data_IF_166305260835
#
_entry.id   IF_166305260835
#
_cell.length_a   1.000
_cell.length_b   1.000
_cell.length_c   1.000
_cell.angle_alpha   90.00
_cell.angle_beta   90.00
_cell.angle_gamma   90.00
#
_symmetry.space_group_name_H-M   'P 1'
#
loop_
_entity.id
_entity.type
_entity.pdbx_description
1 polymer ?
#
# COMPACT_ATOMS: atom_id res chain seq x y z
N UNK A 1 57.54 -61.29 -7.37
CA UNK A 1 57.13 -60.61 -8.72
C UNK A 1 56.18 -59.44 -8.76
N UNK A 2 56.78 -58.36 -8.47
CA UNK A 2 55.60 -57.16 -7.88
C UNK A 2 55.21 -56.47 -8.87
N UNK A 3 53.44 -56.98 -9.22
CA UNK A 3 52.77 -55.88 -10.00
C UNK A 3 52.51 -54.61 -9.17
N UNK A 4 53.04 -53.55 -9.05
CA UNK A 4 52.15 -52.19 -8.97
C UNK A 4 51.57 -51.69 -9.98
N UNK A 5 50.12 -51.97 -9.54
CA UNK A 5 48.82 -51.27 -10.49
C UNK A 5 49.85 -49.62 -10.37
N UNK A 6 50.03 -48.88 -11.68
CA UNK A 6 50.26 -48.01 -11.92
C UNK A 6 49.49 -47.01 -11.95
N UNK A 7 49.42 -46.14 -10.73
CA UNK A 7 48.77 -44.71 -10.60
C UNK A 7 49.13 -44.26 -11.85
N UNK A 8 47.88 -43.64 -12.85
CA UNK A 8 48.08 -43.10 -13.68
C UNK A 8 48.44 -41.56 -13.72
N UNK A 9 49.12 -40.89 -13.87
CA UNK A 9 50.09 -39.80 -13.49
C UNK A 9 48.63 -38.44 -14.14
N UNK A 10 48.32 -37.59 -13.37
CA UNK A 10 47.64 -36.49 -14.00
C UNK A 10 47.79 -35.22 -13.75
N UNK A 11 48.18 -34.56 -15.03
CA UNK A 11 48.88 -32.91 -14.86
C UNK A 11 47.42 -31.90 -15.03
N UNK A 12 47.80 -31.60 -13.99
CA UNK A 12 46.86 -30.04 -13.23
C UNK A 12 47.61 -28.96 -14.06
N UNK A 13 46.49 -28.27 -14.99
CA UNK A 13 47.50 -26.92 -15.60
C UNK A 13 45.85 -25.64 -14.64
N UNK A 14 46.70 -24.90 -13.94
CA UNK A 14 45.10 -23.40 -13.89
C UNK A 14 44.96 -22.98 -15.21
N UNK A 15 44.25 -22.04 -15.74
CA UNK A 15 43.79 -21.65 -16.76
C UNK A 15 44.80 -20.41 -17.31
N UNK A 16 45.18 -20.07 -16.00
CA UNK A 16 46.05 -18.36 -15.91
C UNK A 16 47.06 -18.71 -16.58
N UNK A 17 47.79 -20.09 -16.12
CA UNK A 17 49.10 -20.36 -16.59
C UNK A 17 48.91 -21.05 -17.60
N UNK A 18 47.72 -21.81 -18.78
CA UNK A 18 47.85 -22.48 -19.76
C UNK A 18 48.36 -21.62 -20.72
N UNK A 19 48.18 -20.47 -21.31
CA UNK A 19 49.34 -20.00 -22.24
C UNK A 19 50.19 -20.14 -22.34
N UNK A 20 51.17 -20.01 -21.55
CA UNK A 20 52.30 -19.54 -20.85
C UNK A 20 53.02 -21.62 -21.08
N UNK A 21 52.15 -22.24 -20.38
CA UNK A 21 52.02 -23.72 -20.30
C UNK A 21 52.76 -24.34 -21.87
N UNK A 22 51.58 -23.58 -22.88
CA UNK A 22 52.08 -24.36 -24.64
C UNK A 22 52.97 -23.47 -25.01
N UNK A 23 53.19 -21.99 -24.55
CA UNK A 23 54.75 -22.11 -25.18
C UNK A 23 56.01 -22.78 -24.34
N UNK A 24 55.74 -22.64 -23.10
CA UNK A 24 57.19 -23.37 -23.25
C UNK A 24 57.18 -24.83 -23.11
N UNK A 25 56.41 -25.56 -23.44
CA UNK A 25 56.06 -26.67 -24.25
C UNK A 25 56.10 -26.96 -25.50
N UNK A 26 56.36 -25.96 -26.02
CA UNK A 26 56.71 -25.45 -27.60
C UNK A 26 55.33 -26.07 -28.44
N UNK A 27 54.18 -26.17 -27.96
CA UNK A 27 52.78 -26.66 -28.17
C UNK A 27 51.85 -25.76 -29.47
N UNK A 28 52.55 -24.43 -29.16
CA UNK A 28 52.45 -23.46 -29.66
C UNK A 28 53.23 -22.79 -30.15
N UNK A 29 53.50 -21.65 -31.24
CA UNK A 29 54.66 -20.80 -31.50
C UNK A 29 54.57 -19.97 -30.76
N UNK A 30 55.94 -18.87 -31.08
CA UNK A 30 56.29 -17.53 -30.40
C UNK A 30 55.42 -16.52 -30.87
N UNK A 31 55.37 -16.80 -32.00
CA UNK A 31 54.58 -16.00 -33.43
C UNK A 31 53.32 -16.48 -33.22
N UNK A 32 52.57 -16.92 -32.57
CA UNK A 32 51.48 -17.25 -32.88
C UNK A 32 50.39 -16.27 -32.74
N UNK A 33 50.45 -15.15 -32.35
CA UNK A 33 49.48 -14.20 -32.96
C UNK A 33 49.66 -13.38 -34.16
N UNK A 34 50.95 -13.85 -34.81
CA UNK A 34 50.96 -12.82 -36.19
C UNK A 34 49.99 -14.12 -37.57
N UNK A 35 50.31 -15.24 -36.71
CA UNK A 35 49.72 -16.48 -37.53
C UNK A 35 48.12 -16.51 -37.04
N UNK A 36 47.77 -16.22 -36.18
CA UNK A 36 46.35 -16.01 -35.66
C UNK A 36 45.49 -14.62 -36.51
N UNK A 37 46.00 -13.31 -36.44
CA UNK A 37 46.02 -12.32 -37.18
C UNK A 37 45.38 -12.76 -38.69
N UNK A 38 46.32 -13.52 -39.60
CA UNK A 38 46.17 -14.22 -41.15
C UNK A 38 45.06 -14.68 -40.86
N UNK A 39 44.65 -15.31 -39.84
CA UNK A 39 43.25 -16.47 -39.85
C UNK A 39 42.26 -15.58 -39.55
N UNK A 40 42.04 -14.62 -39.15
CA UNK A 40 41.06 -13.57 -38.74
C UNK A 40 40.73 -12.99 -39.72
N UNK A 41 41.45 -12.32 -40.72
CA UNK A 41 41.89 -11.77 -41.84
C UNK A 41 40.95 -12.62 -43.08
N UNK A 42 41.59 -13.79 -42.91
CA UNK A 42 40.47 -14.91 -43.79
C UNK A 42 39.12 -15.07 -43.49
N UNK A 43 38.50 -14.86 -41.83
CA UNK A 43 37.41 -15.15 -41.60
C UNK A 43 36.72 -13.99 -41.99
N UNK A 44 36.80 -13.01 -41.74
CA UNK A 44 36.70 -11.16 -42.08
C UNK A 44 36.13 -11.22 -43.14
N UNK A 45 37.06 -11.62 -44.19
CA UNK A 45 36.86 -11.93 -46.12
C UNK A 45 35.78 -12.64 -46.39
N UNK A 46 35.45 -13.85 -45.63
CA UNK A 46 34.68 -15.30 -45.62
C UNK A 46 33.21 -15.32 -44.83
N UNK A 47 33.32 -14.07 -44.07
CA UNK A 47 31.81 -14.21 -42.99
C UNK A 47 31.20 -12.75 -43.07
N UNK A 48 29.89 -12.58 -43.18
CA UNK A 48 28.76 -14.03 -43.55
C UNK A 48 28.89 -14.75 -44.06
N UNK A 49 28.70 -15.94 -43.88
CA UNK A 49 28.14 -16.76 -44.79
C UNK A 49 27.46 -16.09 -46.10
N UNK A 50 27.42 -16.14 -47.65
CA UNK A 50 26.08 -15.48 -48.60
C UNK A 50 25.50 -16.62 -48.73
N UNK A 51 25.94 -18.31 -48.59
CA UNK A 51 25.30 -19.10 -48.54
C UNK A 51 24.30 -20.03 -47.03
N UNK A 52 23.65 -21.23 -47.52
CA UNK A 52 23.54 -21.59 -46.51
C UNK A 52 22.33 -20.98 -45.48
N UNK A 53 21.47 -20.07 -46.05
CA UNK A 53 20.71 -19.17 -45.68
C UNK A 53 19.11 -20.11 -45.10
N UNK A 54 19.00 -20.78 -45.59
CA UNK A 54 18.29 -22.00 -45.16
C UNK A 54 18.44 -23.08 -44.17
N UNK A 55 19.95 -22.75 -43.66
CA UNK A 55 20.25 -23.61 -42.77
C UNK A 55 19.71 -23.08 -41.43
N UNK A 56 19.11 -23.24 -40.39
CA UNK A 56 18.78 -22.74 -39.34
C UNK A 56 19.86 -22.75 -38.23
N UNK A 57 20.93 -23.17 -38.12
CA UNK A 57 21.91 -23.69 -37.29
C UNK A 57 23.43 -22.46 -37.60
N UNK A 58 23.26 -22.12 -39.18
CA UNK A 58 24.27 -20.83 -39.96
C UNK A 58 22.99 -19.39 -39.23
N UNK A 59 21.99 -19.23 -39.60
CA UNK A 59 20.98 -18.30 -39.91
C UNK A 59 21.41 -17.84 -38.06
N UNK A 60 20.87 -18.86 -37.28
CA UNK A 60 21.16 -18.59 -35.75
C UNK A 60 22.73 -17.76 -35.73
N UNK A 61 23.31 -18.64 -36.26
CA UNK A 61 24.81 -18.02 -35.73
C UNK A 61 25.32 -16.34 -36.12
N UNK A 62 24.40 -16.64 -37.30
CA UNK A 62 25.21 -15.30 -38.23
C UNK A 62 24.14 -13.99 -37.26
N UNK A 63 23.04 -14.36 -36.73
CA UNK A 63 22.20 -13.40 -36.54
C UNK A 63 22.73 -13.14 -34.88
N UNK A 64 23.67 -14.04 -34.13
CA UNK A 64 24.10 -13.85 -32.74
C UNK A 64 25.36 -13.56 -32.67
N UNK A 65 26.62 -14.03 -34.29
CA UNK A 65 28.10 -13.63 -33.62
C UNK A 65 28.22 -12.85 -35.01
N UNK A 66 29.49 -12.06 -34.85
CA UNK A 66 30.03 -11.27 -35.77
C UNK A 66 31.17 -11.61 -36.31
N UNK A 67 32.00 -11.04 -37.31
CA UNK A 67 33.72 -11.94 -37.95
C UNK A 67 34.29 -12.38 -36.59
N UNK A 68 34.18 -11.29 -36.06
CA UNK A 68 35.29 -11.07 -34.85
C UNK A 68 35.28 -12.02 -33.53
N UNK A 69 33.72 -12.51 -33.75
CA UNK A 69 33.84 -13.30 -32.26
C UNK A 69 33.30 -14.71 -32.59
N UNK A 70 33.94 -15.22 -33.80
CA UNK A 70 34.19 -16.40 -34.55
C UNK A 70 35.14 -16.98 -34.00
N UNK A 71 35.06 -18.31 -33.29
CA UNK A 71 36.00 -18.87 -32.76
C UNK A 71 36.21 -20.40 -33.30
N UNK A 72 37.30 -21.04 -33.27
CA UNK A 72 37.56 -22.18 -33.75
C UNK A 72 36.32 -23.03 -34.20
N UNK A 73 35.69 -23.15 -32.80
CA UNK A 73 34.47 -24.46 -33.19
C UNK A 73 33.26 -23.99 -33.84
N UNK A 74 33.20 -22.36 -33.83
CA UNK A 74 32.24 -21.55 -34.76
C UNK A 74 32.54 -22.14 -36.78
N UNK A 75 33.67 -21.83 -36.85
CA UNK A 75 34.89 -22.50 -38.32
C UNK A 75 34.32 -23.94 -38.34
N UNK A 76 34.75 -24.88 -37.64
CA UNK A 76 34.31 -26.19 -37.95
C UNK A 76 32.59 -26.30 -38.18
N UNK A 77 31.39 -26.03 -37.05
CA UNK A 77 30.43 -25.95 -37.27
C UNK A 77 29.97 -25.38 -39.14
N UNK A 78 30.73 -23.87 -39.21
CA UNK A 78 30.62 -23.75 -40.57
C UNK A 78 31.01 -24.59 -41.67
N UNK A 79 32.08 -25.41 -41.40
CA UNK A 79 33.15 -26.59 -42.25
C UNK A 79 32.03 -27.58 -42.39
N UNK A 80 31.48 -28.17 -41.15
CA UNK A 80 30.82 -29.33 -41.43
C UNK A 80 29.27 -29.47 -42.03
N UNK A 81 28.47 -28.29 -41.98
CA UNK A 81 27.27 -27.83 -42.58
C UNK A 81 27.83 -27.44 -44.31
N UNK A 82 28.92 -26.76 -44.35
CA UNK A 82 29.33 -26.96 -45.77
C UNK A 82 29.28 -27.84 -46.56
N UNK A 83 30.30 -28.80 -45.97
CA UNK A 83 30.73 -31.01 -46.26
C UNK A 83 29.39 -31.25 -46.53
N UNK A 84 27.90 -30.95 -46.01
CA UNK A 84 26.64 -31.59 -45.84
C UNK A 84 25.96 -31.24 -46.61
N UNK A 85 26.35 -29.91 -47.79
CA UNK A 85 25.48 -29.37 -48.26
C UNK A 85 26.24 -29.54 -50.03
N UNK A 86 25.21 -28.60 -51.09
CA UNK A 86 25.38 -29.01 -52.65
C UNK A 86 27.19 -28.85 -52.81
N UNK A 87 27.83 -27.91 -51.33
CA UNK A 87 28.77 -27.31 -51.68
C UNK A 87 29.88 -28.78 -52.11
N UNK A 88 29.50 -29.87 -51.59
CA UNK A 88 30.65 -30.90 -51.24
C UNK A 88 30.75 -31.66 -52.56
N UNK A 89 29.24 -31.48 -53.53
CA UNK A 89 29.12 -32.69 -54.45
C UNK A 89 30.11 -32.86 -55.44
N UNK A 90 30.89 -31.86 -55.89
CA UNK A 90 32.08 -31.77 -56.72
C UNK A 90 33.15 -32.25 -56.45
N UNK A 91 34.21 -32.85 -56.66
CA UNK A 91 35.54 -33.12 -56.37
C UNK A 91 36.38 -32.83 -58.06
N UNK A 92 37.58 -32.42 -57.79
CA UNK A 92 37.98 -32.57 -58.80
C UNK A 92 39.37 -33.91 -59.07
N UNK A 93 39.75 -34.30 -60.36
CA UNK A 93 40.26 -35.65 -60.31
C UNK A 93 41.42 -36.17 -59.39
N UNK A 94 42.01 -35.03 -58.03
CA UNK A 94 42.51 -34.94 -57.35
C UNK A 94 41.91 -35.65 -55.57
N UNK A 95 40.69 -35.44 -56.21
CA UNK A 95 39.73 -35.66 -54.60
C UNK A 95 39.35 -34.46 -53.72
N UNK A 96 40.03 -33.07 -54.33
CA UNK A 96 39.59 -32.00 -53.65
C UNK A 96 38.25 -31.56 -54.19
N UNK A 97 37.37 -30.49 -53.40
CA UNK A 97 36.16 -29.78 -53.74
C UNK A 97 36.37 -28.43 -54.54
N UNK A 98 35.12 -28.68 -55.73
CA UNK A 98 35.55 -27.43 -56.44
C UNK A 98 34.64 -26.15 -56.28
N UNK A 99 34.08 -26.17 -55.05
CA UNK A 99 33.58 -25.07 -54.65
C UNK A 99 34.36 -24.22 -53.59
N UNK A 100 34.57 -23.16 -54.26
CA UNK A 100 35.54 -22.05 -53.52
C UNK A 100 35.18 -21.73 -52.16
N UNK A 101 34.34 -21.23 -51.86
CA UNK A 101 33.34 -21.55 -50.36
C UNK A 101 33.68 -22.07 -49.41
N UNK A 102 33.82 -23.41 -49.80
CA UNK A 102 33.85 -24.59 -49.23
C UNK A 102 35.18 -24.67 -48.96
N UNK A 103 36.35 -24.23 -50.31
CA UNK A 103 37.89 -24.19 -50.01
C UNK A 103 38.30 -23.41 -49.06
N UNK A 104 37.67 -22.41 -49.08
CA UNK A 104 38.05 -21.44 -48.50
C UNK A 104 37.85 -21.82 -46.77
N UNK A 105 36.83 -22.16 -46.13
CA UNK A 105 36.26 -22.28 -44.74
C UNK A 105 37.61 -23.82 -44.57
N UNK A 106 37.80 -24.77 -45.30
CA UNK A 106 38.92 -26.03 -44.97
C UNK A 106 40.11 -25.52 -44.84
N UNK A 107 40.84 -24.11 -45.90
CA UNK A 107 41.76 -23.77 -45.96
C UNK A 107 41.82 -22.74 -44.04
N UNK A 108 40.66 -22.08 -43.81
CA UNK A 108 40.60 -21.54 -42.51
C UNK A 108 40.70 -21.97 -41.48
N UNK A 109 40.27 -23.60 -41.35
CA UNK A 109 40.19 -24.53 -40.30
C UNK A 109 41.65 -25.55 -40.14
N UNK A 110 42.54 -25.61 -41.64
CA UNK A 110 43.43 -26.20 -41.59
C UNK A 110 44.38 -25.15 -40.56
N UNK A 111 44.24 -23.86 -41.05
CA UNK A 111 45.22 -22.85 -40.58
C UNK A 111 44.89 -22.74 -39.28
N UNK A 112 43.91 -23.04 -38.07
CA UNK A 112 44.22 -23.18 -37.18
C UNK A 112 44.68 -24.10 -36.50
N UNK A 113 44.69 -25.53 -37.46
CA UNK A 113 45.17 -26.71 -37.01
C UNK A 113 46.52 -27.08 -36.86
N UNK A 114 46.81 -26.43 -38.45
CA UNK A 114 48.91 -26.34 -39.08
C UNK A 114 49.85 -26.02 -37.68
N UNK A 115 49.54 -24.79 -36.96
CA UNK A 115 50.31 -24.34 -35.70
C UNK A 115 49.22 -24.26 -34.20
N UNK A 116 48.79 -24.85 -34.36
CA UNK A 116 47.31 -25.36 -33.48
C UNK A 116 47.59 -24.24 -32.39
N UNK A 117 46.66 -23.18 -33.34
CA UNK A 117 46.36 -22.06 -32.85
C UNK A 117 45.21 -21.90 -32.15
N UNK A 118 44.36 -22.93 -32.71
CA UNK A 118 42.99 -23.17 -31.87
C UNK A 118 42.88 -23.56 -30.38
N UNK A 119 44.03 -23.87 -30.59
CA UNK A 119 44.47 -24.34 -28.74
C UNK A 119 45.11 -23.09 -27.79
N UNK A 120 45.79 -22.34 -28.62
CA UNK A 120 46.10 -21.04 -28.38
C UNK A 120 44.85 -20.18 -28.12
N UNK A 121 43.69 -20.25 -29.27
CA UNK A 121 42.60 -19.11 -29.24
C UNK A 121 41.74 -19.93 -27.47
N UNK A 122 41.98 -20.79 -27.56
CA UNK A 122 40.95 -21.43 -26.89
C UNK A 122 41.74 -20.88 -25.05
N UNK A 123 43.22 -21.25 -24.97
CA UNK A 123 43.58 -20.96 -23.29
C UNK A 123 43.39 -19.20 -22.94
N UNK A 124 43.60 -18.41 -24.34
CA UNK A 124 43.89 -17.22 -23.77
C UNK A 124 41.92 -16.61 -23.57
N UNK A 125 41.02 -17.01 -24.71
CA UNK A 125 39.79 -16.73 -24.25
C UNK A 125 39.00 -17.94 -23.28
N UNK A 126 39.45 -18.59 -22.45
CA UNK A 126 39.06 -19.38 -21.73
C UNK A 126 39.59 -18.64 -20.19
N UNK A 127 40.62 -17.68 -20.26
CA UNK A 127 41.60 -16.99 -19.00
C UNK A 127 40.28 -15.75 -19.18
N UNK A 128 40.11 -15.13 -20.50
CA UNK A 128 39.05 -13.83 -20.32
C UNK A 128 37.96 -14.16 -19.62
N UNK A 129 37.19 -15.34 -19.89
CA UNK A 129 35.71 -15.77 -19.81
C UNK A 129 36.08 -15.97 -18.31
N UNK A 130 36.65 -16.31 -17.59
CA UNK A 130 36.93 -16.85 -16.14
C UNK A 130 37.32 -15.75 -15.47
N UNK A 131 38.32 -14.97 -15.86
CA UNK A 131 39.09 -14.15 -14.77
C UNK A 131 38.34 -12.70 -15.34
N UNK A 132 37.69 -12.26 -16.42
CA UNK A 132 36.77 -11.05 -16.61
C UNK A 132 35.57 -10.76 -16.75
N UNK A 133 35.10 -11.78 -17.98
CA UNK A 133 33.37 -11.97 -18.25
C UNK A 133 32.51 -12.30 -17.34
N UNK A 134 32.76 -13.86 -17.05
CA UNK A 134 31.83 -14.32 -15.51
C UNK A 134 32.03 -13.05 -14.49
N UNK A 135 32.82 -13.00 -14.21
CA UNK A 135 32.80 -12.03 -12.91
C UNK A 135 32.11 -10.67 -13.10
N UNK A 136 32.08 -10.17 -14.35
CA UNK A 136 31.28 -8.75 -14.49
C UNK A 136 29.96 -9.02 -14.72
N UNK A 137 29.42 -9.51 -15.97
CA UNK A 137 28.41 -10.47 -15.59
C UNK A 137 27.68 -10.89 -14.49
N UNK A 138 27.95 -11.82 -13.57
CA UNK A 138 27.70 -12.29 -12.02
C UNK A 138 27.13 -11.00 -11.12
N UNK A 139 27.84 -10.31 -11.10
CA UNK A 139 28.24 -8.60 -10.44
C UNK A 139 26.84 -7.48 -11.45
N UNK A 140 26.87 -7.97 -12.00
CA UNK A 140 25.83 -6.78 -13.02
C UNK A 140 24.01 -7.35 -12.98
N UNK A 141 24.32 -9.12 -12.52
CA UNK A 141 23.45 -9.49 -12.43
C UNK A 141 22.70 -9.46 -11.03
N UNK A 142 23.30 -9.40 -9.99
CA UNK A 142 23.67 -9.26 -9.05
C UNK A 142 22.98 -8.29 -8.15
N UNK A 143 23.62 -6.94 -8.85
CA UNK A 143 22.73 -5.55 -8.74
C UNK A 143 22.08 -5.75 -9.36
N UNK A 144 21.06 -6.04 -10.77
CA UNK A 144 19.90 -5.81 -11.38
C UNK A 144 19.11 -6.71 -10.22
N UNK A 145 19.25 -7.79 -9.54
CA UNK A 145 18.68 -8.59 -9.09
C UNK A 145 18.66 -7.57 -7.50
N UNK A 146 19.74 -7.35 -6.72
CA UNK A 146 19.21 -6.50 -5.40
C UNK A 146 18.54 -5.51 -6.17
N UNK A 147 18.32 -4.68 -6.75
CA UNK A 147 17.50 -3.41 -7.52
C UNK A 147 16.00 -3.78 -7.65
N UNK A 148 15.99 -5.00 -7.85
CA UNK A 148 14.33 -4.99 -8.22
C UNK A 148 13.87 -5.49 -7.20
N UNK A 149 14.65 -6.43 -6.24
CA UNK A 149 14.23 -6.95 -4.75
C UNK A 149 13.62 -5.38 -3.70
N UNK A 150 14.53 -4.48 -3.92
CA UNK A 150 14.70 -3.16 -3.30
C UNK A 150 13.19 -2.45 -3.66
N UNK A 151 12.95 -2.60 -4.48
CA UNK A 151 11.86 -1.89 -5.28
C UNK A 151 10.88 -2.46 -4.57
N UNK A 152 10.32 -4.05 -4.74
CA UNK A 152 9.63 -4.47 -4.77
C UNK A 152 9.47 -4.36 -3.26
N UNK A 153 10.03 -4.60 -1.87
CA UNK A 153 10.09 -4.31 -0.86
C UNK A 153 9.69 -2.84 -0.15
N UNK A 154 10.45 -1.97 -0.92
CA UNK A 154 9.31 -0.14 -1.20
C UNK A 154 8.16 -0.48 -1.59
N UNK A 155 7.99 -0.96 -2.31
CA UNK A 155 6.38 -1.06 -2.86
C UNK A 155 5.53 -1.50 -1.70
N UNK A 156 6.12 -2.74 -1.18
CA UNK A 156 5.16 -3.02 0.12
C UNK A 156 4.97 -2.51 0.84
N UNK A 157 5.75 -1.81 1.70
CA UNK A 157 5.95 -0.52 2.56
C UNK A 157 5.01 0.48 2.22
N UNK A 158 5.25 1.08 1.18
CA UNK A 158 3.89 1.57 0.59
C UNK A 158 2.49 1.37 0.30
N UNK A 159 2.34 0.00 0.15
CA UNK A 159 1.07 -0.84 0.15
C UNK A 159 0.32 -0.46 1.59
N UNK A 160 1.63 -0.94 2.64
CA UNK A 160 1.13 -0.89 4.10
C UNK A 160 0.42 0.67 4.46
N UNK A 161 1.43 1.62 4.15
CA UNK A 161 1.00 3.24 4.12
C UNK A 161 0.12 3.25 3.80
N UNK A 162 -0.19 2.96 2.67
CA UNK A 162 -1.63 3.34 1.72
C UNK A 162 -2.83 2.37 2.60
N UNK A 163 -2.93 1.42 2.91
CA UNK A 163 -4.08 0.84 3.72
C UNK A 163 -4.20 1.21 5.09
N UNK A 164 -3.37 1.74 5.89
CA UNK A 164 -3.06 2.25 7.45
C UNK A 164 -3.99 4.09 6.96
N UNK A 165 -3.76 4.81 5.54
CA UNK A 165 -3.78 6.14 5.47
C UNK A 165 -5.57 5.77 5.37
N UNK A 166 -5.86 4.83 4.06
CA UNK A 166 -7.43 4.37 3.76
C UNK A 166 -7.92 3.54 4.97
N UNK A 167 -7.64 3.10 5.89
CA UNK A 167 -8.13 2.62 7.08
C UNK A 167 -8.40 4.12 8.02
N UNK A 168 -7.69 4.99 8.41
CA UNK A 168 -8.02 6.64 9.07
C UNK A 168 -9.05 7.29 8.41
N UNK A 169 -8.98 6.79 7.00
CA UNK A 169 -10.01 7.69 6.44
C UNK A 169 -11.40 7.53 6.52
N UNK A 170 -11.63 5.87 6.29
CA UNK A 170 -12.61 5.09 6.56
C UNK A 170 -13.26 5.72 8.01
N UNK A 171 -12.57 5.58 8.99
CA UNK A 171 -12.75 5.88 10.20
C UNK A 171 -13.24 6.75 10.54
N UNK A 172 -12.77 8.43 9.93
CA UNK A 172 -13.45 9.78 9.65
C UNK A 172 -14.96 9.56 9.16
N UNK A 173 -14.84 8.99 8.29
CA UNK A 173 -16.23 8.95 7.63
C UNK A 173 -17.27 7.83 8.56
N UNK A 174 -17.07 6.73 9.01
CA UNK A 174 -17.90 6.07 9.99
C UNK A 174 -18.23 7.09 11.42
N UNK A 175 -16.94 8.02 11.78
CA UNK A 175 -16.98 8.85 13.04
C UNK A 175 -18.48 9.77 12.67
N UNK A 176 -18.17 10.41 11.23
CA UNK A 176 -19.02 11.47 10.92
C UNK A 176 -20.21 10.98 10.65
N UNK A 177 -20.66 9.78 10.32
CA UNK A 177 -21.64 9.06 9.50
C UNK A 177 -22.05 9.70 8.27
N UNK A 178 -20.88 9.98 7.75
CA UNK A 178 -20.97 10.68 5.70
C UNK A 178 -19.78 9.59 4.87
N UNK A 179 -20.40 9.61 3.83
CA UNK A 179 -20.17 8.57 2.76
C UNK A 179 -18.38 8.65 2.47
N UNK A 180 -18.37 9.93 2.83
CA UNK A 180 -16.79 10.57 2.14
C UNK A 180 -16.83 10.84 0.71
N UNK A 181 -17.65 10.82 0.02
CA UNK A 181 -17.53 11.00 -1.49
C UNK A 181 -17.05 12.70 -1.68
N UNK A 182 -17.39 13.67 -1.05
CA UNK A 182 -16.48 14.73 -0.67
C UNK A 182 -17.12 15.52 0.83
N UNK A 183 -16.00 14.68 1.44
CA UNK A 183 -15.60 14.89 3.18
C UNK A 183 -16.05 16.45 2.62
N UNK A 184 -15.44 17.59 2.55
CA UNK A 184 -15.64 18.92 2.79
C UNK A 184 -17.48 19.09 2.62
N UNK A 185 -17.83 18.96 1.65
CA UNK A 185 -19.24 19.56 1.68
C UNK A 185 -20.25 18.79 2.68
N UNK A 186 -20.00 17.32 2.60
CA UNK A 186 -20.47 16.69 3.27
C UNK A 186 -20.36 17.12 4.77
N UNK A 187 -19.05 17.44 5.56
CA UNK A 187 -19.32 17.81 6.64
C UNK A 187 -19.50 19.42 6.74
N UNK A 188 -19.63 19.99 6.23
CA UNK A 188 -20.71 21.36 6.11
C UNK A 188 -21.85 21.08 6.41
N UNK A 189 -22.58 19.93 5.27
CA UNK A 189 -24.00 20.10 5.37
C UNK A 189 -24.33 19.10 6.51
N UNK A 190 -23.07 18.63 7.57
CA UNK A 190 -23.86 18.46 8.75
C UNK A 190 -24.09 19.10 9.78
N UNK A 191 -23.97 20.83 9.76
CA UNK A 191 -24.12 21.72 10.57
C UNK A 191 -25.87 21.43 10.02
N UNK A 192 -26.36 21.86 8.97
CA UNK A 192 -27.76 21.87 8.65
C UNK A 192 -28.64 20.58 9.29
N UNK A 193 -28.47 19.17 9.91
CA UNK A 193 -28.70 18.41 10.79
C UNK A 193 -28.59 18.53 12.14
N UNK A 194 -27.54 19.80 12.44
CA UNK A 194 -27.54 20.35 13.74
C UNK A 194 -28.93 20.96 13.97
N UNK A 195 -29.31 22.45 13.00
CA UNK A 195 -30.52 22.76 13.21
C UNK A 195 -31.57 22.18 13.16
N UNK A 196 -31.80 21.16 12.04
CA UNK A 196 -33.16 20.32 12.28
C UNK A 196 -33.09 19.66 13.74
N UNK A 197 -32.13 18.35 13.97
CA UNK A 197 -32.18 18.45 15.59
C UNK A 197 -33.01 19.29 16.50
N UNK A 198 -32.07 20.49 16.48
CA UNK A 198 -32.06 21.54 17.57
C UNK A 198 -34.07 22.21 17.34
N UNK A 199 -34.26 21.81 15.77
CA UNK A 199 -35.84 22.52 15.97
C UNK A 199 -36.55 21.37 16.65
N UNK A 200 -36.41 19.76 16.85
CA UNK A 200 -36.90 19.13 16.62
C UNK A 200 -37.31 19.22 18.70
N UNK A 201 -36.04 19.59 19.42
CA UNK A 201 -36.07 19.52 20.58
C UNK A 201 -36.85 21.26 21.02
N UNK A 202 -36.78 22.25 19.99
CA UNK A 202 -37.48 23.58 20.24
C UNK A 202 -39.10 23.15 19.89
N UNK A 203 -39.87 22.44 18.86
CA UNK A 203 -41.03 21.76 19.30
C UNK A 203 -41.30 21.51 19.87
N UNK A 204 -40.67 20.34 20.60
CA UNK A 204 -41.02 19.30 21.96
C UNK A 204 -41.14 20.74 23.12
N UNK A 205 -39.90 21.97 22.92
CA UNK A 205 -40.34 23.11 23.88
C UNK A 205 -41.64 23.53 23.96
N UNK A 206 -42.59 23.79 22.66
CA UNK A 206 -42.95 24.40 22.51
C UNK A 206 -44.82 24.21 22.38
N UNK A 207 -44.63 22.80 22.73
CA UNK A 207 -45.59 22.05 22.92
C UNK A 207 -46.39 22.52 23.91
N UNK A 208 -47.66 22.96 23.41
CA UNK A 208 -48.77 21.94 24.33
C UNK A 208 -48.89 21.96 25.94
N UNK A 209 -48.30 20.73 25.67
CA UNK A 209 -47.92 19.70 26.95
C UNK A 209 -47.25 20.38 28.04
N UNK A 210 -46.39 21.16 27.33
CA UNK A 210 -45.07 21.80 28.08
C UNK A 210 -45.61 22.88 29.16
N UNK A 211 -46.73 23.69 28.43
CA UNK A 211 -47.11 25.03 29.13
C UNK A 211 -48.38 24.19 30.06
N UNK A 212 -49.19 22.71 29.99
CA UNK A 212 -49.51 21.93 30.82
C UNK A 212 -48.77 22.07 31.95
N UNK A 213 -47.75 20.96 31.82
CA UNK A 213 -46.62 20.80 32.89
C UNK A 213 -46.37 22.18 33.52
N UNK A 214 -45.85 23.19 32.95
CA UNK A 214 -45.32 24.37 33.75
C UNK A 214 -46.54 24.66 34.56
N UNK A 215 -48.15 24.55 33.97
CA UNK A 215 -48.76 25.31 34.88
C UNK A 215 -49.31 24.79 35.87
N UNK A 216 -49.36 23.33 36.09
CA UNK A 216 -49.52 22.71 36.96
C UNK A 216 -48.20 22.71 38.26
N UNK A 217 -46.69 22.99 37.16
CA UNK A 217 -46.03 22.99 38.78
C UNK A 217 -45.82 24.61 39.33
N UNK A 218 -46.05 25.26 38.56
CA UNK A 218 -46.27 26.96 39.50
C UNK A 218 -47.53 26.94 40.12
N UNK A 219 -48.72 26.07 39.81
CA UNK A 219 -49.51 26.48 40.78
C UNK A 219 -49.07 25.60 42.11
N UNK A 220 -48.80 24.18 41.90
CA UNK A 220 -48.37 23.87 43.23
C UNK A 220 -47.24 24.96 44.06
N UNK A 221 -46.04 25.53 43.66
CA UNK A 221 -45.48 26.08 43.70
C UNK A 221 -45.84 27.62 44.60
N UNK A 222 -47.16 28.15 43.82
CA UNK A 222 -48.07 28.96 44.54
C UNK A 222 -48.66 28.62 45.45
N UNK A 223 -49.28 27.52 45.75
CA UNK A 223 -50.13 27.02 47.08
C UNK A 223 -48.88 26.52 48.21
N UNK A 224 -47.62 26.04 47.76
CA UNK A 224 -46.66 26.19 49.02
C UNK A 224 -46.44 27.05 48.95
N UNK A 225 -46.21 28.14 48.16
CA UNK A 225 -45.99 29.18 48.64
C UNK A 225 -46.75 30.15 49.59
N UNK A 226 -47.86 30.00 49.27
CA UNK A 226 -49.00 30.43 49.79
C UNK A 226 -49.31 29.75 51.34
N UNK A 227 -49.02 28.51 51.47
CA UNK A 227 -49.07 28.18 52.72
C UNK A 227 -48.05 27.68 53.94
N UNK A 228 -47.22 28.12 52.92
CA UNK A 228 -45.55 28.41 54.18
C UNK A 228 -45.83 30.16 54.99
N UNK A 229 -46.01 30.91 54.17
CA UNK A 229 -46.88 32.12 54.72
C UNK A 229 -47.51 31.81 56.60
N UNK A 230 -48.18 30.83 56.39
CA UNK A 230 -49.11 30.42 57.06
C UNK A 230 -48.83 29.46 58.37
N UNK A 231 -47.05 29.05 58.00
CA UNK A 231 -46.36 28.10 59.15
C UNK A 231 -44.98 28.94 58.88
N UNK A 232 -45.55 29.90 59.78
CA UNK A 232 -43.76 30.33 60.27
C UNK A 232 -44.31 30.31 62.03
N UNK A 233 -45.44 29.00 62.36
CA UNK A 233 -45.52 28.47 63.73
C UNK A 233 -44.95 26.89 64.02
N UNK A 234 -44.62 26.18 63.24
CA UNK A 234 -44.15 25.12 63.21
C UNK A 234 -42.72 24.84 62.49
N UNK A 235 -41.94 24.82 63.56
CA UNK A 235 -40.75 24.35 63.93
C UNK A 235 -39.71 23.75 62.79
N UNK A 236 -38.59 23.91 62.35
CA UNK A 236 -37.49 23.07 62.19
C UNK A 236 -37.49 21.60 62.28
N UNK A 237 -37.77 20.70 61.05
CA UNK A 237 -37.19 19.61 60.99
C UNK A 237 -37.33 18.91 59.58
N UNK A 238 -36.64 19.48 58.49
CA UNK A 238 -36.15 18.46 57.48
C UNK A 238 -34.68 19.38 56.56
N UNK A 239 -33.69 19.29 57.19
CA UNK A 239 -32.85 19.56 55.81
C UNK A 239 -32.93 19.31 54.68
N UNK A 240 -33.94 20.66 53.89
CA UNK A 240 -34.26 20.69 52.42
C UNK A 240 -33.10 21.95 52.64
N UNK A 241 -31.89 21.71 52.07
CA UNK A 241 -31.37 23.07 51.60
C UNK A 241 -31.51 23.59 50.43
N UNK A 242 -32.25 24.42 50.33
CA UNK A 242 -33.25 24.52 49.06
C UNK A 242 -31.59 24.46 47.69
N UNK A 243 -31.52 24.35 46.45
CA UNK A 243 -30.42 24.14 46.11
C UNK A 243 -30.71 25.62 44.96
N UNK A 244 -29.38 26.44 45.38
CA UNK A 244 -29.46 27.73 44.16
C UNK A 244 -30.33 27.25 43.00
N UNK A 245 -31.76 27.68 43.07
CA UNK A 245 -32.02 27.58 41.45
C UNK A 245 -32.36 28.88 41.39
N UNK A 246 -31.97 29.45 40.35
CA UNK A 246 -32.40 30.51 39.72
C UNK A 246 -33.74 30.41 39.01
N UNK A 247 -34.86 31.15 39.07
CA UNK A 247 -35.84 30.26 39.54
C UNK A 247 -36.67 30.11 37.92
N UNK A 248 -37.36 28.90 38.28
CA UNK A 248 -38.40 28.69 37.11
C UNK A 248 -38.93 29.67 36.12
N UNK A 249 -39.39 30.62 36.84
CA UNK A 249 -39.81 32.42 36.44
C UNK A 249 -38.50 32.74 34.87
N UNK A 250 -37.38 32.08 35.12
CA UNK A 250 -36.54 32.44 33.78
C UNK A 250 -37.03 31.75 32.84
N UNK A 251 -37.14 30.32 32.56
CA UNK A 251 -37.98 29.56 31.29
C UNK A 251 -39.30 30.20 31.39
N UNK A 252 -40.75 30.73 32.49
CA UNK A 252 -42.01 30.94 32.18
C UNK A 252 -41.57 32.48 31.65
N UNK A 253 -41.09 32.93 32.15
CA UNK A 253 -40.70 34.44 31.65
C UNK A 253 -40.47 34.34 30.08
N UNK A 254 -39.47 33.45 29.31
CA UNK A 254 -39.39 33.65 28.31
C UNK A 254 -40.16 32.89 27.42
N UNK A 255 -40.67 31.76 28.09
CA UNK A 255 -42.17 31.12 27.43
C UNK A 255 -43.26 31.99 27.10
N UNK A 256 -43.43 33.00 28.15
CA UNK A 256 -44.59 33.54 28.33
C UNK A 256 -44.01 35.29 27.18
N UNK A 257 -42.58 35.84 27.26
CA UNK A 257 -41.97 36.32 25.89
C UNK A 257 -42.11 36.25 24.51
N UNK A 258 -41.54 35.06 24.35
CA UNK A 258 -42.27 34.10 23.30
C UNK A 258 -42.98 34.29 22.71
N UNK A 259 -44.34 34.58 23.33
CA UNK A 259 -45.63 34.20 23.18
C UNK A 259 -46.20 35.80 22.82
N UNK A 260 -45.30 36.49 23.20
CA UNK A 260 -45.79 38.03 23.58
C UNK A 260 -45.88 39.37 22.21
N UNK A 261 -45.57 38.83 20.90
CA UNK A 261 -45.00 40.21 20.12
C UNK A 261 -46.00 39.22 19.04
N UNK A 262 -47.17 39.08 18.32
CA UNK A 262 -48.02 38.88 17.36
C UNK A 262 -47.73 39.91 16.08
N UNK A 263 -47.16 41.18 16.31
CA UNK A 263 -46.74 42.03 15.39
C UNK A 263 -45.01 42.15 14.72
N UNK A 264 -44.28 41.29 15.30
CA UNK A 264 -42.85 41.36 14.78
C UNK A 264 -42.73 40.14 14.33
N UNK A 265 -42.52 39.99 13.07
CA UNK A 265 -42.25 38.73 12.64
C UNK A 265 -40.37 39.02 11.89
N UNK A 266 -39.72 38.75 13.55
CA UNK A 266 -38.42 38.67 13.14
C UNK A 266 -38.04 37.13 13.25
N UNK A 267 -37.95 36.05 12.71
CA UNK A 267 -38.15 34.59 12.92
C UNK A 267 -38.12 34.15 14.21
N UNK A 268 -38.93 34.05 15.04
CA UNK A 268 -38.91 33.39 16.52
C UNK A 268 -37.83 32.14 16.03
N UNK A 269 -38.02 31.28 15.22
CA UNK A 269 -37.39 30.16 14.89
C UNK A 269 -35.45 30.34 14.70
N UNK A 270 -35.31 31.34 14.40
CA UNK A 270 -33.61 31.88 14.36
C UNK A 270 -33.07 31.80 15.79
N UNK A 271 -34.02 33.18 16.66
CA UNK A 271 -33.80 33.20 18.15
C UNK A 271 -33.29 32.03 18.60
N UNK A 272 -34.26 30.68 18.57
CA UNK A 272 -34.63 29.41 19.42
C UNK A 272 -33.39 29.01 19.07
N UNK A 273 -32.75 28.63 17.33
CA UNK A 273 -31.87 27.80 17.27
C UNK A 273 -30.12 28.69 17.78
N UNK A 274 -29.98 29.63 17.86
CA UNK A 274 -29.09 30.29 18.58
C UNK A 274 -28.97 30.18 19.98
N UNK A 275 -30.30 30.58 20.69
CA UNK A 275 -30.38 30.13 22.39
C UNK A 275 -29.95 28.49 22.69
N UNK A 276 -29.94 27.57 21.38
CA UNK A 276 -29.90 26.44 21.31
C UNK A 276 -29.01 25.53 21.14
N UNK A 277 -28.00 27.01 20.76
CA UNK A 277 -26.77 26.49 20.04
C UNK A 277 -25.75 26.94 21.36
N UNK A 278 -26.00 27.86 22.34
CA UNK A 278 -25.28 28.17 23.95
C UNK A 278 -25.59 27.38 24.16
N UNK A 279 -24.06 26.58 25.27
CA UNK A 279 -23.81 25.76 26.00
C UNK A 279 -24.37 25.91 27.12
N UNK A 280 -24.00 26.95 27.92
CA UNK A 280 -24.97 27.92 28.90
C UNK A 280 -26.61 27.38 28.86
N UNK A 281 -27.25 27.91 28.06
CA UNK A 281 -28.95 27.68 27.91
C UNK A 281 -29.02 26.35 28.08
N UNK A 282 -28.68 25.51 27.11
CA UNK A 282 -28.32 24.06 27.22
C UNK A 282 -28.60 23.17 28.72
N UNK A 283 -27.96 23.63 29.04
CA UNK A 283 -27.26 23.04 30.93
C UNK A 283 -28.62 24.13 31.47
N UNK A 284 -28.82 24.71 31.06
CA UNK A 284 -30.06 25.45 32.23
C UNK A 284 -31.41 24.75 31.91
N UNK A 285 -31.51 24.77 30.37
CA UNK A 285 -32.77 23.52 29.78
C UNK A 285 -33.30 22.58 30.62
N UNK A 286 -31.27 21.59 30.23
CA UNK A 286 -31.43 19.99 30.46
C UNK A 286 -31.97 20.37 32.44
N UNK A 287 -31.07 21.06 33.06
CA UNK A 287 -31.72 21.01 34.66
C UNK A 287 -33.39 21.69 34.72
N UNK A 288 -33.46 22.06 34.66
CA UNK A 288 -35.17 22.57 34.76
C UNK A 288 -35.91 21.53 34.27
N UNK A 289 -36.11 21.17 33.17
CA UNK A 289 -36.70 19.86 32.68
C UNK A 289 -36.02 18.42 33.38
N UNK A 290 -35.19 18.60 33.79
CA UNK A 290 -34.78 17.56 35.16
C UNK A 290 -35.98 17.97 36.68
N UNK A 291 -35.95 19.22 36.71
CA UNK A 291 -37.06 19.46 38.03
C UNK A 291 -38.10 19.18 37.73
N UNK A 292 -38.85 19.57 36.53
CA UNK A 292 -40.20 19.25 35.87
C UNK A 292 -40.43 17.83 35.97
N UNK A 293 -39.50 17.20 35.86
CA UNK A 293 -39.72 15.31 35.33
C UNK A 293 -39.52 14.71 36.74
N UNK A 294 -39.04 15.25 37.81
CA UNK A 294 -38.86 15.21 39.45
C UNK A 294 -40.23 15.62 39.66
N UNK A 295 -40.73 16.35 39.86
CA UNK A 295 -42.15 16.82 39.76
C UNK A 295 -43.55 15.76 39.43
N UNK A 296 -43.14 16.00 38.09
CA UNK A 296 -44.38 14.71 37.90
C UNK A 296 -44.09 13.15 38.62
N UNK A 297 -42.61 13.19 38.70
CA UNK A 297 -42.64 11.73 39.36
C UNK A 297 -43.25 11.64 40.42
N UNK A 298 -42.76 12.95 41.44
CA UNK A 298 -43.32 12.38 42.42
C UNK A 298 -44.66 13.00 43.10
N UNK A 299 -45.63 13.61 41.80
CA UNK A 299 -47.18 13.83 41.62
C UNK A 299 -47.63 12.72 41.27
N UNK A 300 -47.00 11.50 40.92
CA UNK A 300 -47.75 10.41 40.17
C UNK A 300 -47.75 9.80 41.40
N UNK A 301 -46.40 9.82 42.35
CA UNK A 301 -46.03 8.31 43.68
C UNK A 301 -47.26 9.42 44.69
N UNK A 302 -47.83 10.94 44.63
CA UNK A 302 -48.45 11.12 45.54
C UNK A 302 -49.84 11.18 45.04
N UNK A 303 -50.25 10.59 43.86
CA UNK A 303 -51.72 10.12 43.30
C UNK A 303 -51.69 9.06 43.39
N UNK A 304 -50.88 7.69 43.17
CA UNK A 304 -51.19 6.49 43.65
C UNK A 304 -51.24 6.07 44.93
N UNK A 305 -50.56 6.95 45.54
CA UNK A 305 -50.62 6.58 47.64
C UNK A 305 -51.63 6.54 47.91
N UNK A 306 -52.68 7.53 47.70
CA UNK A 306 -53.89 8.36 48.03
C UNK A 306 -53.38 9.52 49.03
N UNK A 307 -52.07 9.44 49.06
CA UNK A 307 -51.70 11.07 50.35
C UNK A 307 -52.33 12.07 49.94
N UNK A 308 -52.98 12.33 48.77
CA UNK A 308 -53.51 13.02 48.18
C UNK A 308 -54.58 13.48 49.06
N UNK A 309 -55.89 12.20 49.66
CA UNK A 309 -56.54 12.86 50.74
C UNK A 309 -55.80 13.13 52.19
N UNK A 310 -55.20 12.72 52.08
CA UNK A 310 -54.00 13.40 53.47
C UNK A 310 -53.93 14.56 53.32
N UNK A 311 -53.27 15.44 52.32
CA UNK A 311 -52.88 16.44 52.22
C UNK A 311 -54.56 17.36 51.55
N UNK A 312 -55.22 16.51 50.97
CA UNK A 312 -56.80 16.99 50.80
C UNK A 312 -57.23 17.76 52.00
N UNK A 313 -57.34 16.82 53.10
CA UNK A 313 -57.88 16.69 54.41
C UNK A 313 -57.37 17.98 55.37
N UNK A 314 -55.89 18.20 55.42
CA UNK A 314 -54.91 18.92 56.05
C UNK A 314 -55.16 20.58 55.09
N UNK A 315 -55.69 21.03 54.06
CA UNK A 315 -55.22 22.19 53.74
C UNK A 315 -56.90 22.14 52.43
N UNK A 316 -57.59 23.29 53.19
CA UNK A 316 -58.92 23.12 52.39
C UNK A 316 -59.10 23.94 51.15
N UNK A 317 -58.10 24.44 50.67
CA UNK A 317 -58.00 25.48 49.47
C UNK A 317 -57.10 24.84 47.91
N UNK A 318 -57.32 23.64 47.54
CA UNK A 318 -56.22 23.13 46.56
C UNK A 318 -56.90 23.75 45.44
N UNK A 319 -55.88 24.88 44.57
CA UNK A 319 -55.95 25.04 43.48
C UNK A 319 -56.63 24.05 42.68
N UNK A 320 -57.62 24.45 41.60
CA UNK A 320 -58.71 23.70 40.66
C UNK A 320 -57.71 23.03 39.60
N UNK A 321 -56.28 23.85 38.92
CA UNK A 321 -55.57 23.19 37.93
C UNK A 321 -54.73 22.00 39.10
N UNK A 322 -54.27 21.90 39.69
CA UNK A 322 -54.19 20.72 40.64
C UNK A 322 -54.94 19.44 40.74
N UNK A 323 -56.20 20.03 41.02
CA UNK A 323 -57.45 18.94 41.23
C UNK A 323 -57.49 17.95 39.91
N UNK A 324 -57.40 18.41 38.84
CA UNK A 324 -57.61 18.31 37.52
C UNK A 324 -56.28 16.98 36.82
N UNK A 325 -55.39 16.88 37.77
CA UNK A 325 -54.33 15.75 37.36
C UNK A 325 -54.88 14.58 38.10
N UNK A 326 -54.24 13.49 36.89
CA UNK A 326 -54.67 12.14 37.07
C UNK A 326 -53.43 11.29 37.16
N UNK A 327 -53.13 10.55 38.01
CA UNK A 327 -52.23 9.01 37.76
C UNK A 327 -52.10 9.06 35.56
N UNK A 328 -52.76 9.00 35.03
CA UNK A 328 -52.23 9.24 33.69
C UNK A 328 -51.39 10.43 33.15
N UNK A 329 -52.77 11.99 33.18
CA UNK A 329 -51.50 12.72 33.01
C UNK A 329 -50.31 12.76 33.57
N UNK A 330 -49.64 12.67 35.01
CA UNK A 330 -48.88 12.80 35.34
C UNK A 330 -47.75 11.73 34.91
N UNK A 331 -48.13 10.67 34.17
CA UNK A 331 -47.32 9.64 33.53
C UNK A 331 -46.86 10.27 32.29
N UNK A 332 -47.49 10.69 31.56
CA UNK A 332 -48.00 11.06 30.30
C UNK A 332 -46.69 12.56 30.14
N UNK A 333 -47.02 13.15 30.95
CA UNK A 333 -46.54 14.38 31.31
C UNK A 333 -44.49 13.98 31.69
N UNK A 334 -44.39 13.08 32.41
CA UNK A 334 -43.32 12.45 32.56
C UNK A 334 -42.56 11.96 31.46
N UNK A 335 -42.80 10.68 30.76
CA UNK A 335 -42.97 10.53 29.72
C UNK A 335 -42.56 11.16 28.50
N UNK A 336 -43.43 12.59 28.33
CA UNK A 336 -42.55 13.62 27.92
C UNK A 336 -41.52 14.03 28.06
N UNK A 337 -41.26 15.11 29.14
CA UNK A 337 -39.90 15.30 29.65
C UNK A 337 -38.88 14.30 29.63
N UNK A 338 -38.95 12.90 29.77
CA UNK A 338 -37.68 12.02 29.71
C UNK A 338 -37.39 12.18 27.73
N UNK A 339 -38.51 12.23 27.10
CA UNK A 339 -38.37 12.20 25.63
C UNK A 339 -37.52 13.48 25.47
N UNK A 340 -37.97 14.37 25.67
CA UNK A 340 -36.83 15.59 25.47
C UNK A 340 -35.61 15.75 26.33
N UNK A 341 -35.50 15.34 27.49
CA UNK A 341 -34.11 15.01 27.94
C UNK A 341 -33.57 14.09 27.09
N UNK A 342 -33.73 12.99 26.51
CA UNK A 342 -33.04 12.45 25.44
C UNK A 342 -32.76 12.97 24.26
N UNK A 343 -33.49 13.71 23.67
CA UNK A 343 -33.37 14.36 22.55
C UNK A 343 -31.85 15.32 22.72
N UNK A 344 -31.81 15.85 24.18
CA UNK A 344 -30.67 17.09 24.53
C UNK A 344 -29.81 16.17 24.86
N UNK A 345 -29.70 15.01 25.48
CA UNK A 345 -28.39 14.29 25.32
C UNK A 345 -27.94 13.13 24.70
N UNK A 346 -28.53 13.46 23.54
CA UNK A 346 -28.32 12.50 21.91
C UNK A 346 -27.03 12.64 21.59
N UNK A 347 -26.33 11.42 21.78
CA UNK A 347 -24.82 11.64 20.93
C UNK A 347 -24.65 12.06 19.81
N UNK A 348 -25.50 11.76 19.12
CA UNK A 348 -25.15 12.63 17.47
C UNK A 348 -25.52 14.06 17.46
N UNK A 349 -26.59 14.81 18.48
CA UNK A 349 -26.54 16.35 18.81
C UNK A 349 -25.10 16.56 19.65
N UNK A 350 -24.78 16.07 20.68
CA UNK A 350 -23.57 16.43 20.78
C UNK A 350 -22.54 16.31 20.22
N UNK A 351 -22.01 15.60 19.21
CA UNK A 351 -21.50 15.63 18.29
C UNK A 351 -21.13 16.69 17.31
N UNK A 352 -22.60 16.98 16.95
CA UNK A 352 -22.55 18.19 16.16
C UNK A 352 -22.21 19.56 16.43
N UNK A 353 -22.70 19.67 18.08
CA UNK A 353 -22.46 20.64 18.27
C UNK A 353 -20.99 21.16 18.94
N UNK A 354 -20.33 19.80 18.65
CA UNK A 354 -18.82 19.96 18.95
C UNK A 354 -18.19 20.62 17.90
N UNK A 355 -18.74 20.11 16.53
CA UNK A 355 -17.95 20.98 15.30
C UNK A 355 -18.67 21.97 14.95
N UNK A 356 -19.83 22.27 15.39
CA UNK A 356 -20.26 23.97 15.83
C UNK A 356 -19.50 25.11 16.39
N UNK A 357 -18.75 24.51 17.20
CA UNK A 357 -18.68 25.31 18.17
C UNK A 357 -16.72 25.35 17.66
N UNK A 358 -16.61 24.79 16.77
CA UNK A 358 -15.14 25.31 16.17
C UNK A 358 -15.20 24.84 14.47
N UNK A 359 -15.04 25.87 14.28
CA UNK A 359 -15.05 26.02 12.18
C UNK A 359 -13.66 25.64 12.23
N UNK A 360 -12.84 25.99 13.22
CA UNK A 360 -11.13 25.42 13.39
C UNK A 360 -11.11 23.65 12.78
N UNK A 361 -12.28 23.00 13.53
CA UNK A 361 -11.70 22.38 13.81
C UNK A 361 -12.33 21.25 12.47
N UNK A 362 -13.80 22.17 11.94
CA UNK A 362 -14.12 21.16 10.39
C UNK A 362 -13.27 21.58 9.71
N UNK A 363 -12.32 22.46 9.65
CA UNK A 363 -11.59 22.81 9.23
C UNK A 363 -10.59 21.71 8.49
N UNK A 364 -9.84 21.57 9.82
CA UNK A 364 -8.94 20.84 10.72
C UNK A 364 -9.11 19.42 10.06
N UNK A 365 -10.08 18.71 10.36
CA UNK A 365 -10.78 17.38 9.69
C UNK A 365 -10.59 17.12 8.36
N UNK A 366 -11.17 18.64 6.99
CA UNK A 366 -11.36 18.15 6.29
C UNK A 366 -9.87 18.27 5.38
N UNK A 367 -8.31 18.78 6.04
CA UNK A 367 -7.07 19.06 5.63
C UNK A 367 -6.61 17.78 6.03
N UNK A 368 -7.03 16.80 7.31
CA UNK A 368 -6.69 16.11 7.55
C UNK A 368 -6.79 15.01 6.56
N UNK A 369 -8.39 14.39 6.44
CA UNK A 369 -8.85 13.52 4.98
C UNK A 369 -8.06 13.96 3.64
N UNK A 370 -8.08 15.47 3.33
CA UNK A 370 -7.56 15.15 2.32
C UNK A 370 -6.14 15.13 1.96
N UNK A 371 -5.32 15.73 3.26
CA UNK A 371 -3.75 14.79 3.31
C UNK A 371 -3.91 13.62 3.25
N UNK A 372 -4.22 12.66 3.83
CA UNK A 372 -4.63 11.22 3.01
C UNK A 372 -5.13 10.70 2.41
N UNK A 373 -5.99 11.31 1.60
CA UNK A 373 -6.28 10.86 -0.06
C UNK A 373 -5.12 11.10 -0.64
N UNK A 374 -4.67 12.67 -0.49
CA UNK A 374 -3.07 12.85 -1.22
C UNK A 374 -1.69 12.53 -1.10
N UNK A 375 -1.65 11.43 0.19
CA UNK A 375 -0.52 10.43 0.06
C UNK A 375 -0.83 9.56 -0.45
N UNK A 376 -2.03 8.86 0.00
CA UNK A 376 -2.68 7.61 -0.82
C UNK A 376 -2.09 7.70 -2.55
N UNK A 377 -2.92 9.03 -3.15
CA UNK A 377 -2.44 8.91 -4.48
C UNK A 377 -0.55 9.26 -5.01
N UNK A 378 -0.18 10.23 -3.97
CA UNK A 378 1.50 9.90 -4.51
C UNK A 378 1.78 8.79 -4.24
N UNK A 379 1.75 8.25 -3.33
CA UNK A 379 2.52 6.59 -3.24
C UNK A 379 1.96 5.90 -4.68
N UNK A 380 -0.18 5.84 -4.71
CA UNK A 380 0.27 4.98 -5.47
C UNK A 380 1.05 5.32 -6.98
N UNK A 381 1.07 6.09 -7.42
CA UNK A 381 2.31 6.88 -8.46
C UNK A 381 3.50 6.27 -8.35
N UNK A 382 4.20 6.57 -6.52
CA UNK A 382 5.40 6.25 -6.77
C UNK A 382 5.48 4.67 -6.81
N UNK A 383 4.35 3.53 -6.36
CA UNK A 383 4.33 2.13 -6.51
C UNK A 383 4.19 1.76 -8.30
N UNK A 384 3.60 2.79 -9.07
CA UNK A 384 3.57 2.67 -10.67
C UNK A 384 4.95 2.75 -10.88
N UNK A 385 5.81 3.42 -10.85
CA UNK A 385 6.80 4.10 -11.02
C UNK A 385 7.68 2.77 -10.78
N UNK A 386 7.92 2.44 -9.75
CA UNK A 386 8.53 1.49 -9.23
C UNK A 386 8.40 -0.04 -10.07
N UNK A 387 7.30 -0.67 -10.11
CA UNK A 387 6.89 -1.90 -11.11
C UNK A 387 7.12 -1.33 -12.05
N UNK A 388 6.88 -0.30 -13.08
CA UNK A 388 7.29 0.48 -14.40
C UNK A 388 9.25 -0.40 -14.57
N UNK A 389 9.87 0.43 -13.16
CA UNK A 389 11.44 0.45 -13.33
C UNK A 389 12.17 -1.04 -13.34
N UNK A 390 11.12 -1.39 -12.37
CA UNK A 390 11.66 -3.06 -12.12
C UNK A 390 11.11 -4.16 -13.32
N UNK A 391 9.66 -3.77 -14.02
CA UNK A 391 9.68 -4.40 -15.46
C UNK A 391 11.02 -3.72 -16.80
N UNK A 392 11.19 -2.88 -16.55
CA UNK A 392 12.21 -2.38 -17.28
C UNK A 392 13.82 -3.33 -17.76
N UNK A 393 13.80 -3.71 -15.74
CA UNK A 393 15.11 -4.55 -15.36
C UNK A 393 15.27 -5.24 -15.90
N UNK A 394 13.95 -6.13 -15.34
CA UNK A 394 13.75 -7.72 -15.73
C UNK A 394 14.11 -8.42 -16.82
N UNK A 395 14.01 -7.84 -18.41
CA UNK A 395 14.50 -8.51 -19.23
C UNK A 395 16.32 -8.12 -19.69
N UNK A 396 16.78 -7.15 -19.14
CA UNK A 396 18.01 -7.13 -18.68
C UNK A 396 18.77 -8.28 -17.84
N UNK A 397 17.82 -8.76 -16.95
CA UNK A 397 18.60 -9.88 -15.85
C UNK A 397 18.02 -10.94 -16.39
N UNK A 398 17.52 -11.16 -17.88
CA UNK A 398 17.11 -12.71 -18.41
C UNK A 398 18.29 -12.69 -19.03
N UNK A 399 18.63 -11.50 -19.82
CA UNK A 399 19.37 -11.76 -21.07
C UNK A 399 20.98 -11.63 -20.25
N UNK A 400 20.88 -11.28 -19.15
CA UNK A 400 22.68 -11.35 -18.66
C UNK A 400 22.37 -13.12 -18.20
N UNK A 401 21.56 -13.15 -17.35
CA UNK A 401 21.87 -14.89 -17.16
C UNK A 401 21.81 -16.00 -18.53
N UNK A 402 21.00 -15.60 -19.50
CA UNK A 402 21.41 -16.35 -20.94
C UNK A 402 22.81 -15.79 -21.23
N UNK A 403 23.46 -15.20 -21.30
CA UNK A 403 24.83 -14.88 -21.82
C UNK A 403 25.94 -15.32 -20.67
N UNK A 404 25.64 -15.35 -19.39
CA UNK A 404 26.40 -16.46 -18.24
C UNK A 404 26.22 -17.85 -18.77
N UNK A 405 25.28 -18.31 -18.89
CA UNK A 405 25.26 -19.57 -19.44
C UNK A 405 25.56 -20.10 -20.53
N UNK A 406 25.40 -19.12 -21.44
CA UNK A 406 26.55 -19.20 -22.62
C UNK A 406 28.03 -19.53 -23.05
N UNK A 407 28.60 -18.62 -21.91
CA UNK A 407 29.55 -18.52 -21.39
C UNK A 407 30.39 -19.59 -20.58
N UNK A 408 29.45 -20.62 -19.89
CA UNK A 408 29.83 -21.53 -19.22
C UNK A 408 29.91 -22.83 -19.75
N UNK A 409 28.74 -22.69 -20.85
CA UNK A 409 28.57 -23.53 -22.16
C UNK A 409 30.01 -23.66 -22.75
N UNK A 410 30.55 -22.56 -23.17
CA UNK A 410 31.77 -22.06 -23.87
C UNK A 410 32.93 -22.56 -23.20
N UNK A 411 32.87 -22.55 -22.34
CA UNK A 411 33.94 -22.63 -21.22
C UNK A 411 34.33 -24.48 -20.66
N UNK A 412 32.92 -24.73 -21.04
CA UNK A 412 33.46 -26.63 -21.21
C UNK A 412 33.67 -26.13 -22.51
N UNK A 413 33.26 -26.10 -23.44
CA UNK A 413 33.72 -27.05 -24.47
C UNK A 413 35.09 -26.44 -24.75
N UNK A 414 35.83 -25.42 -24.33
CA UNK A 414 36.61 -25.37 -24.83
C UNK A 414 37.74 -26.35 -23.63
N UNK A 415 37.55 -26.29 -22.48
CA UNK A 415 38.46 -27.47 -21.65
C UNK A 415 38.04 -28.86 -22.03
N UNK A 416 37.50 -29.08 -22.56
CA UNK A 416 37.08 -30.70 -23.01
C UNK A 416 38.45 -30.91 -24.05
N UNK A 417 38.05 -29.72 -24.95
CA UNK A 417 39.22 -29.51 -26.24
C UNK A 417 40.76 -29.06 -25.75
N UNK A 418 40.49 -28.67 -25.07
CA UNK A 418 42.22 -28.93 -24.78
C UNK A 418 42.76 -29.47 -23.71
N UNK A 419 42.01 -30.47 -22.99
CA UNK A 419 42.43 -31.55 -22.32
C UNK A 419 42.44 -32.80 -23.32
N UNK A 420 41.74 -32.97 -24.15
CA UNK A 420 41.57 -33.93 -25.13
C UNK A 420 43.03 -33.56 -26.04
N UNK A 421 43.08 -32.31 -26.39
CA UNK A 421 44.69 -31.89 -27.39
C UNK A 421 45.55 -32.40 -26.57
N UNK A 422 45.48 -31.64 -25.49
CA UNK A 422 47.64 -31.74 -24.76
C UNK A 422 47.54 -33.10 -23.70
N UNK A 423 47.04 -34.26 -23.63
CA UNK A 423 47.19 -35.10 -23.15
C UNK A 423 48.65 -35.71 -24.00
N UNK A 424 48.45 -36.23 -25.53
CA UNK A 424 49.66 -36.45 -25.90
C UNK A 424 51.48 -35.35 -25.84
N UNK A 425 50.96 -34.58 -25.74
CA UNK A 425 52.16 -33.46 -25.15
C UNK A 425 52.44 -33.77 -23.57
N UNK A 426 51.91 -34.21 -22.96
CA UNK A 426 52.33 -34.42 -21.36
C UNK A 426 52.75 -35.63 -21.24
N UNK A 427 53.44 -36.36 -21.98
CA UNK A 427 53.71 -38.00 -22.28
C UNK A 427 53.07 -38.97 -22.01
N UNK A 428 51.56 -38.89 -22.57
CA UNK A 428 50.33 -39.37 -22.25
C UNK A 428 49.66 -39.23 -21.00
N UNK A 429 49.99 -38.64 -20.21
CA UNK A 429 49.67 -38.02 -18.99
C UNK A 429 48.07 -37.58 -19.28
N UNK A 430 47.01 -37.79 -18.39
CA UNK A 430 45.71 -36.94 -18.34
C UNK A 430 45.77 -35.91 -17.94
N UNK A 431 45.52 -34.89 -18.94
CA UNK A 431 45.50 -33.41 -18.28
C UNK A 431 44.23 -32.71 -17.90
N UNK A 432 44.43 -32.05 -17.05
CA UNK A 432 43.11 -31.14 -16.29
C UNK A 432 43.21 -29.94 -16.76
N UNK A 433 42.26 -29.24 -16.94
CA UNK A 433 42.20 -27.58 -16.43
C UNK A 433 41.16 -27.15 -15.81
N UNK A 434 41.96 -26.79 -14.46
CA UNK A 434 41.44 -25.87 -13.32
C UNK A 434 41.65 -24.44 -13.44
N UNK A 435 40.55 -24.31 -12.69
CA UNK A 435 40.48 -22.67 -12.23
C UNK A 435 39.39 -22.02 -12.15
N UNK A 436 38.29 -23.17 -12.98
CA UNK A 436 36.51 -22.69 -12.87
C UNK A 436 36.19 -22.54 -11.36
N UNK A 437 35.65 -21.28 -10.63
CA UNK A 437 35.31 -20.88 -9.78
C UNK A 437 34.01 -21.67 -9.96
N UNK A 438 33.01 -22.64 -9.16
CA UNK A 438 32.54 -23.37 -9.26
C UNK A 438 30.98 -22.67 -8.95
#
# INVERSE_FOLDING_TARGET
MTHSEGQQLVVVIHHTKLHDALLDRQVINTNWMNEYKTVRTAIDASYPLSILRDDESIRLLQDTKSSDSLTYFDCKKILDRLIQSSESKQTNILGQYTSPILNQWVSIVKMFEKSNLHIAEGAVRLEKIINSSLPTLQTQLHCYKRQIGLNQQRIHELHELMKGNRQRADYMCLRYGIPGKDFASEMKNLLGELSTLLGVVRDKIQDPMMDSILEHHTALQLYLKKHAQHSEAISQQQHYTKPDYAPLEALQKFMNTAKLHPDNISDSDTEWLELLLQTSFRRHLHHNLLELSFFCRQRHEELVSNDLITITNQYRDICPVLKQQTIKTTEESRQYLEKILSLLQNNRLQQLLYLHHSEFEVTRQIDLFSTYLSQISKWKNEVAALESKSAQITPKCELIQSQIANFLADTKQIVQHLEQFLTPYFKNQIVNVVGMSH
#
